data_IF_755377912657
#
_entry.id   IF_755377912657
#
_cell.length_a   1.000
_cell.length_b   1.000
_cell.length_c   1.000
_cell.angle_alpha   90.00
_cell.angle_beta   90.00
_cell.angle_gamma   90.00
#
_symmetry.space_group_name_H-M   'P 1'
#
loop_
_entity.id
_entity.type
_entity.pdbx_description
1 polymer ?
#
# COMPACT_ATOMS: atom_id res chain seq x y z
N UNK A 1 -6.62 -26.35 14.38
CA UNK A 1 -7.98 -27.15 14.67
C UNK A 1 -7.01 -28.57 14.37
N UNK A 2 -7.88 -29.34 15.06
CA UNK A 2 -6.84 -30.71 15.15
C UNK A 2 -8.25 -31.56 14.95
N UNK A 3 -8.29 -32.53 14.04
CA UNK A 3 -8.85 -33.69 13.87
C UNK A 3 -9.48 -34.61 14.94
N UNK A 4 -9.09 -34.33 15.97
CA UNK A 4 -9.40 -35.13 17.25
C UNK A 4 -10.31 -34.22 18.23
N UNK A 5 -10.83 -33.19 18.02
CA UNK A 5 -11.34 -31.99 18.54
C UNK A 5 -10.35 -31.26 19.31
N UNK A 6 -9.43 -31.04 19.29
CA UNK A 6 -8.71 -30.13 19.86
C UNK A 6 -8.15 -28.87 18.99
N UNK A 7 -6.98 -27.89 19.45
CA UNK A 7 -6.69 -27.19 19.19
C UNK A 7 -5.79 -25.74 19.82
N UNK A 8 -5.47 -24.98 19.19
CA UNK A 8 -4.00 -24.15 19.68
C UNK A 8 -4.30 -22.76 19.51
N UNK A 9 -5.11 -21.70 20.01
CA UNK A 9 -4.89 -20.29 19.40
C UNK A 9 -3.84 -19.88 20.48
N UNK A 10 -2.73 -19.28 18.81
CA UNK A 10 -2.01 -18.63 19.44
C UNK A 10 -2.20 -16.55 19.36
N UNK A 11 -1.76 -16.34 20.70
CA UNK A 11 -2.08 -14.94 20.97
C UNK A 11 -0.74 -14.32 20.63
N UNK A 12 -0.73 -13.10 21.57
CA UNK A 12 0.26 -12.08 20.98
C UNK A 12 1.02 -12.62 22.65
N UNK A 13 0.54 -12.51 23.72
CA UNK A 13 0.85 -12.77 25.05
C UNK A 13 0.81 -14.10 25.77
N UNK A 14 0.22 -15.13 25.05
CA UNK A 14 0.36 -16.71 25.37
C UNK A 14 -0.63 -17.90 24.36
N UNK A 15 -0.10 -18.45 24.21
CA UNK A 15 -0.80 -19.74 23.26
C UNK A 15 -1.33 -20.62 24.47
N UNK A 16 -2.65 -20.77 23.88
CA UNK A 16 -3.90 -20.80 24.59
C UNK A 16 -4.18 -22.71 23.81
N UNK A 17 -4.66 -23.59 24.72
CA UNK A 17 -4.97 -25.14 24.35
C UNK A 17 -6.52 -24.59 24.34
N UNK A 18 -7.04 -25.12 23.31
CA UNK A 18 -8.76 -25.28 23.05
C UNK A 18 -9.51 -26.80 22.79
N UNK A 19 -10.43 -27.25 22.87
CA UNK A 19 -11.45 -28.32 22.20
C UNK A 19 -12.59 -27.80 21.67
N UNK A 20 -12.80 -28.10 20.44
CA UNK A 20 -13.49 -27.67 19.58
C UNK A 20 -14.66 -29.12 19.21
N UNK A 21 -15.86 -28.77 19.04
CA UNK A 21 -17.14 -29.30 18.53
C UNK A 21 -18.32 -28.92 17.81
N UNK A 22 -18.66 -29.60 16.83
CA UNK A 22 -19.90 -29.37 15.68
C UNK A 22 -21.42 -29.90 16.00
N UNK A 23 -22.17 -29.11 16.31
CA UNK A 23 -23.60 -29.91 16.10
C UNK A 23 -24.46 -28.78 15.62
N UNK A 24 -25.12 -29.45 14.35
CA UNK A 24 -26.21 -28.55 13.60
C UNK A 24 -25.82 -27.11 12.87
N UNK A 25 -24.76 -27.17 12.60
CA UNK A 25 -23.81 -25.83 11.80
C UNK A 25 -23.68 -24.61 12.77
N UNK A 26 -23.29 -25.65 13.93
CA UNK A 26 -22.88 -24.60 14.86
C UNK A 26 -21.31 -25.11 15.66
N UNK A 27 -20.85 -24.08 16.16
CA UNK A 27 -19.10 -24.59 16.09
C UNK A 27 -18.59 -24.06 17.87
N UNK A 28 -18.50 -25.04 18.29
CA UNK A 28 -18.41 -24.40 20.33
C UNK A 28 -17.20 -24.57 19.82
N UNK A 29 -16.46 -23.41 20.57
CA UNK A 29 -15.08 -23.72 20.93
C UNK A 29 -14.91 -23.30 22.74
N UNK A 30 -14.28 -24.57 23.42
CA UNK A 30 -14.19 -24.42 24.83
C UNK A 30 -12.63 -23.85 24.88
N UNK A 31 -12.25 -22.61 25.06
CA UNK A 31 -10.71 -22.55 25.25
C UNK A 31 -10.36 -23.40 26.87
N UNK A 32 -9.01 -23.77 26.97
CA UNK A 32 -8.59 -24.02 28.58
C UNK A 32 -8.86 -22.95 29.75
N UNK A 33 -9.04 -22.08 29.50
CA UNK A 33 -8.66 -21.05 30.74
C UNK A 33 -9.61 -20.05 30.24
N UNK A 34 -11.20 -20.19 29.72
CA UNK A 34 -12.14 -19.02 28.92
C UNK A 34 -13.38 -19.40 29.23
N UNK A 35 -14.28 -18.78 28.96
CA UNK A 35 -16.02 -18.86 28.53
C UNK A 35 -16.02 -19.32 27.04
N UNK A 36 -16.79 -20.16 27.04
CA UNK A 36 -17.53 -21.26 25.94
C UNK A 36 -17.90 -20.47 24.93
N UNK A 37 -17.60 -20.45 23.88
CA UNK A 37 -18.36 -19.60 22.89
C UNK A 37 -18.59 -20.52 21.60
N UNK A 38 -19.91 -20.05 21.37
CA UNK A 38 -20.47 -21.10 20.04
C UNK A 38 -20.51 -19.89 19.38
N UNK A 39 -20.43 -20.02 17.55
CA UNK A 39 -20.02 -19.84 16.50
C UNK A 39 -21.34 -20.39 15.57
N UNK A 40 -21.90 -19.90 14.34
CA UNK A 40 -22.19 -20.69 12.92
C UNK A 40 -20.71 -20.34 12.46
N UNK A 41 -21.04 -21.49 11.53
CA UNK A 41 -19.59 -21.28 10.15
C UNK A 41 -20.07 -21.55 9.41
N UNK A 42 -19.27 -21.05 8.14
CA UNK A 42 -19.53 -21.11 6.78
C UNK A 42 -18.22 -21.43 6.06
N UNK A 43 -18.29 -22.84 5.49
CA UNK A 43 -17.07 -22.83 4.49
C UNK A 43 -17.01 -21.82 3.31
N UNK A 44 -15.64 -21.40 2.90
CA UNK A 44 -15.80 -20.94 1.69
C UNK A 44 -14.22 -21.42 1.24
N UNK A 45 -14.06 -21.59 0.03
CA UNK A 45 -12.55 -21.69 -0.59
C UNK A 45 -11.17 -21.19 0.15
N UNK A 46 -11.16 -22.03 0.59
CA UNK A 46 -9.66 -22.01 1.90
C UNK A 46 -10.45 -21.14 2.87
N UNK A 47 -11.55 -20.55 2.88
CA UNK A 47 -11.95 -19.44 4.48
C UNK A 47 -12.96 -19.98 5.20
N UNK A 48 -12.94 -20.27 6.09
CA UNK A 48 -14.19 -19.95 6.97
C UNK A 48 -14.56 -18.60 7.85
N UNK A 49 -15.49 -18.48 7.82
CA UNK A 49 -16.42 -17.54 8.19
C UNK A 49 -16.87 -17.79 9.36
N UNK A 50 -16.88 -17.46 10.85
CA UNK A 50 -17.34 -17.56 11.99
C UNK A 50 -18.47 -16.70 12.53
N UNK A 51 -19.73 -16.87 12.45
CA UNK A 51 -20.80 -15.41 12.77
C UNK A 51 -21.09 -16.13 14.14
N UNK A 52 -20.62 -14.93 15.51
CA UNK A 52 -21.58 -15.41 16.98
C UNK A 52 -21.98 -14.21 17.53
N UNK A 53 -22.36 -13.78 18.95
CA UNK A 53 -23.00 -12.10 19.79
C UNK A 53 -21.90 -12.39 20.68
N UNK A 54 -21.11 -11.02 20.86
CA UNK A 54 -20.26 -10.61 21.74
C UNK A 54 -20.51 -9.76 22.04
N UNK A 55 -21.01 -9.13 23.97
CA UNK A 55 -21.30 -8.53 24.11
C UNK A 55 -22.77 -7.86 23.27
N UNK A 56 -23.64 -7.99 23.40
CA UNK A 56 -24.82 -7.98 22.67
C UNK A 56 -24.19 -7.22 20.69
N UNK A 57 -22.91 -7.65 20.21
CA UNK A 57 -23.15 -6.97 19.63
C UNK A 57 -22.73 -8.58 18.39
N UNK A 58 -23.30 -8.72 16.81
CA UNK A 58 -22.87 -9.30 16.54
C UNK A 58 -21.19 -9.27 15.55
N UNK A 59 -20.50 -10.10 15.85
CA UNK A 59 -19.07 -10.28 15.67
C UNK A 59 -19.37 -11.34 14.50
N UNK A 60 -18.83 -11.05 12.95
CA UNK A 60 -17.85 -11.78 11.89
C UNK A 60 -16.74 -12.15 11.93
N UNK A 61 -16.11 -13.40 12.10
CA UNK A 61 -14.41 -13.47 12.29
C UNK A 61 -14.20 -13.92 10.80
N UNK A 62 -13.33 -14.09 10.12
CA UNK A 62 -13.01 -14.49 8.91
C UNK A 62 -11.74 -15.17 8.62
N UNK A 63 -11.27 -16.40 8.49
CA UNK A 63 -10.12 -17.24 8.91
C UNK A 63 -9.72 -17.58 7.57
N UNK A 64 -8.78 -17.74 6.81
CA UNK A 64 -7.91 -18.04 6.03
C UNK A 64 -7.04 -18.95 5.96
N UNK A 65 -7.22 -20.68 5.14
CA UNK A 65 -6.45 -21.44 5.53
C UNK A 65 -5.13 -21.31 5.24
N UNK A 66 -4.24 -21.37 6.12
CA UNK A 66 -2.69 -21.23 6.04
C UNK A 66 -1.87 -22.66 5.03
N UNK A 67 -1.88 -22.53 3.67
CA UNK A 67 -1.34 -23.72 2.48
C UNK A 67 0.17 -23.50 3.03
N UNK A 68 0.93 -22.27 3.16
CA UNK A 68 2.23 -21.95 2.86
C UNK A 68 2.77 -22.02 1.35
N UNK A 69 1.63 -22.09 0.27
CA UNK A 69 1.47 -21.27 -1.37
C UNK A 69 1.74 -20.21 -1.55
N UNK A 70 2.73 -19.78 -2.58
CA UNK A 70 2.64 -18.72 -2.78
C UNK A 70 1.96 -18.12 -4.47
N UNK A 71 1.43 -17.25 -4.39
CA UNK A 71 1.35 -16.58 -5.49
C UNK A 71 2.85 -15.98 -6.63
N UNK A 72 3.54 -16.80 -7.33
CA UNK A 72 4.47 -16.37 -8.25
C UNK A 72 4.71 -15.10 -8.49
N UNK A 73 3.15 -14.65 -9.18
CA UNK A 73 3.12 -13.22 -9.40
C UNK A 73 2.78 -12.14 -8.97
N UNK A 74 3.49 -12.32 -7.59
CA UNK A 74 3.35 -11.37 -6.33
C UNK A 74 4.98 -11.25 -6.09
N UNK A 75 5.54 -11.90 -6.41
CA UNK A 75 6.90 -11.86 -6.37
C UNK A 75 7.21 -10.20 -7.10
N UNK A 76 8.28 -9.64 -6.82
CA UNK A 76 8.76 -8.06 -6.61
C UNK A 76 8.43 -7.17 -6.29
N UNK A 77 8.98 -6.42 -7.12
CA UNK A 77 9.10 -4.89 -6.29
C UNK A 77 7.47 -4.11 -6.32
N UNK A 78 6.76 -3.64 -5.66
CA UNK A 78 5.09 -3.48 -5.34
C UNK A 78 5.72 -1.45 -5.08
N UNK A 79 4.88 -0.46 -5.25
CA UNK A 79 4.90 0.70 -5.19
C UNK A 79 3.19 1.78 -5.42
N UNK A 80 3.45 1.80 -3.97
CA UNK A 80 1.97 2.48 -3.50
C UNK A 80 2.01 3.56 -4.87
N UNK A 81 0.59 3.37 -5.14
CA UNK A 81 0.02 4.57 -5.98
C UNK A 81 -1.64 4.88 -5.66
N UNK A 82 -2.10 4.60 -4.56
CA UNK A 82 -3.45 5.20 -4.14
C UNK A 82 -3.62 4.31 -2.90
N UNK A 83 -4.12 4.57 -1.77
CA UNK A 83 -4.53 4.47 -0.82
C UNK A 83 -5.91 5.05 -0.31
N UNK A 84 -6.77 4.41 0.04
CA UNK A 84 -8.43 4.78 0.22
C UNK A 84 -9.02 4.86 1.62
N UNK A 85 -8.86 5.32 2.88
CA UNK A 85 -9.56 5.32 4.33
C UNK A 85 -10.44 6.06 4.45
N UNK A 86 -11.69 5.66 4.77
CA UNK A 86 -13.00 6.06 4.70
C UNK A 86 -13.41 7.56 3.26
N UNK A 87 -13.58 7.26 2.18
CA UNK A 87 -13.68 7.10 1.01
C UNK A 87 -12.44 8.53 0.97
N UNK A 88 -11.60 8.71 1.66
CA UNK A 88 -10.71 9.96 1.08
C UNK A 88 -9.31 8.87 0.91
N UNK A 89 -9.02 9.54 -0.79
CA UNK A 89 -8.07 9.07 -1.39
C UNK A 89 -6.71 9.97 -1.21
N UNK A 90 -5.81 9.19 -1.11
CA UNK A 90 -4.31 9.14 -0.68
C UNK A 90 -3.41 9.01 -1.43
N UNK A 91 -2.01 9.50 -1.99
CA UNK A 91 -1.02 8.89 -2.93
C UNK A 91 -0.25 8.28 -1.38
N UNK A 92 -0.01 6.65 -1.06
CA UNK A 92 1.26 6.66 0.07
C UNK A 92 2.41 6.32 -0.35
N UNK A 93 2.96 7.05 -0.01
CA UNK A 93 4.97 6.88 0.32
C UNK A 93 5.17 5.68 0.64
N UNK A 94 5.14 4.14 -0.07
CA UNK A 94 5.14 3.26 0.37
C UNK A 94 5.52 2.15 -0.80
N UNK A 95 6.69 1.26 -0.77
CA UNK A 95 7.25 0.45 -1.64
C UNK A 95 7.77 -1.10 -0.26
N UNK A 96 6.70 -2.21 -1.35
CA UNK A 96 6.93 -3.50 -0.54
C UNK A 96 7.29 -4.43 -1.44
N UNK A 97 8.79 -5.22 -1.26
CA UNK A 97 9.32 -6.15 -1.70
C UNK A 97 9.27 -7.31 -1.41
N UNK A 98 8.65 -8.11 -2.72
CA UNK A 98 7.91 -9.63 -2.26
C UNK A 98 8.91 -10.52 -2.87
N UNK A 99 9.72 -11.63 -1.90
CA UNK A 99 10.68 -12.74 -2.74
C UNK A 99 10.01 -13.71 -2.36
N UNK A 100 10.69 -14.72 -3.70
CA UNK A 100 10.46 -15.79 -3.62
C UNK A 100 10.55 -17.00 -2.82
N UNK A 101 11.35 -17.24 -1.84
CA UNK A 101 11.57 -17.52 -0.71
C UNK A 101 10.91 -17.50 0.34
N UNK A 102 9.73 -16.63 0.09
CA UNK A 102 8.98 -16.03 1.42
C UNK A 102 8.80 -14.65 2.16
N UNK A 103 10.45 -14.12 1.91
CA UNK A 103 10.70 -12.89 2.86
C UNK A 103 9.89 -11.92 2.06
N UNK A 104 9.91 -10.80 2.91
CA UNK A 104 9.35 -9.52 2.23
C UNK A 104 9.48 -8.19 3.11
N UNK A 105 9.61 -7.11 2.56
CA UNK A 105 9.63 -5.96 3.15
C UNK A 105 8.91 -5.01 2.64
N UNK A 106 8.51 -4.26 3.61
CA UNK A 106 8.03 -2.98 3.29
C UNK A 106 8.50 -1.56 3.84
N UNK A 107 8.54 -0.96 2.67
CA UNK A 107 9.08 0.76 3.35
C UNK A 107 7.68 1.43 2.94
N UNK A 108 7.88 2.32 3.88
CA UNK A 108 6.92 3.51 4.56
C UNK A 108 7.20 4.67 5.36
N UNK A 109 6.56 5.71 4.75
CA UNK A 109 6.56 7.07 5.59
C UNK A 109 5.37 6.78 7.08
N UNK A 110 6.46 7.20 7.64
CA UNK A 110 5.21 7.38 8.98
C UNK A 110 5.79 8.18 10.10
N UNK A 111 4.85 9.71 9.70
CA UNK A 111 5.08 10.95 9.96
C UNK A 111 6.15 11.53 9.25
N UNK A 112 7.51 11.55 9.45
CA UNK A 112 8.45 12.10 8.93
C UNK A 112 9.74 11.12 8.75
N UNK A 113 9.45 10.25 9.02
CA UNK A 113 10.64 9.04 9.44
C UNK A 113 9.76 8.30 8.40
N UNK A 114 11.66 7.20 7.49
CA UNK A 114 11.09 6.41 6.22
C UNK A 114 11.52 4.91 7.88
N UNK A 115 10.12 4.18 7.70
CA UNK A 115 10.41 2.60 8.41
C UNK A 115 10.36 1.64 7.35
N UNK A 116 11.42 0.61 7.95
CA UNK A 116 11.30 -0.70 7.15
C UNK A 116 10.81 -2.02 8.27
N UNK A 117 9.79 -2.61 7.81
CA UNK A 117 9.11 -3.33 8.25
C UNK A 117 9.67 -5.07 7.41
N UNK A 118 10.02 -5.48 8.42
CA UNK A 118 10.52 -7.14 7.34
C UNK A 118 9.36 -8.23 8.10
N UNK A 119 8.94 -8.64 6.93
CA UNK A 119 7.73 -9.55 7.06
C UNK A 119 7.98 -11.10 6.38
N UNK A 120 6.95 -12.07 6.77
CA UNK A 120 6.92 -12.98 5.64
C UNK A 120 5.48 -13.20 5.58
N UNK A 121 5.50 -13.80 4.27
CA UNK A 121 4.56 -14.09 3.12
C UNK A 121 4.09 -15.19 2.72
N UNK A 122 2.74 -15.72 2.58
CA UNK A 122 2.10 -16.88 1.20
C UNK A 122 0.80 -16.43 1.06
N UNK A 123 0.14 -17.43 0.51
CA UNK A 123 -1.16 -16.66 -0.29
C UNK A 123 -1.95 -17.91 -0.22
N UNK A 124 -3.63 -17.29 0.50
CA UNK A 124 -4.29 -18.87 0.25
C UNK A 124 -5.89 -17.89 -0.64
N UNK A 125 -6.17 -18.87 -1.63
CA UNK A 125 -7.32 -17.99 -2.39
C UNK A 125 -7.08 -16.35 -2.83
N UNK A 126 -8.04 -16.08 -2.12
CA UNK A 126 -7.81 -14.43 -2.41
C UNK A 126 -7.17 -13.66 -1.30
N UNK A 127 -6.25 -13.76 -0.37
CA UNK A 127 -6.11 -13.87 0.68
C UNK A 127 -4.15 -14.00 0.87
N UNK A 128 -3.43 -12.59 0.95
CA UNK A 128 -1.91 -12.60 1.24
C UNK A 128 -2.35 -12.79 2.93
N UNK A 129 -1.37 -13.40 3.29
CA UNK A 129 -1.10 -14.35 4.58
C UNK A 129 0.31 -13.52 4.70
N UNK A 130 0.10 -12.55 6.05
CA UNK A 130 1.45 -11.87 6.39
C UNK A 130 1.88 -12.47 7.91
N UNK A 131 3.29 -12.65 8.26
CA UNK A 131 3.26 -12.46 9.73
C UNK A 131 4.90 -11.56 9.89
N UNK A 132 4.60 -10.63 10.56
CA UNK A 132 5.86 -9.22 10.70
C UNK A 132 6.88 -10.08 12.19
N UNK A 133 8.33 -9.81 11.41
CA UNK A 133 9.25 -10.65 12.13
C UNK A 133 10.03 -9.38 13.25
N UNK A 134 8.67 -9.92 14.08
CA UNK A 134 8.87 -8.98 15.46
C UNK A 134 9.57 -10.13 16.67
N UNK A 135 10.16 -10.17 17.73
CA UNK A 135 11.01 -10.98 18.26
C UNK A 135 10.17 -12.35 19.17
N UNK A 136 8.82 -11.79 18.98
CA UNK A 136 7.62 -13.22 19.92
C UNK A 136 6.49 -13.43 18.86
N UNK A 137 6.30 -12.60 17.93
CA UNK A 137 4.89 -12.98 17.00
C UNK A 137 4.70 -13.95 15.95
N UNK A 138 4.52 -15.08 16.02
CA UNK A 138 4.08 -16.08 14.69
C UNK A 138 2.77 -15.46 14.53
N UNK A 139 2.34 -14.20 14.63
CA UNK A 139 0.39 -14.31 14.20
C UNK A 139 1.12 -14.08 12.86
N UNK A 140 0.24 -14.70 12.05
CA UNK A 140 -0.17 -14.46 10.77
C UNK A 140 -1.31 -13.24 11.00
N UNK A 141 -1.64 -12.08 9.72
CA UNK A 141 -2.53 -11.53 9.66
C UNK A 141 -2.97 -11.70 8.27
N UNK A 142 -4.39 -12.04 8.08
CA UNK A 142 -4.87 -12.47 6.61
C UNK A 142 -5.40 -10.70 5.83
N UNK A 143 -4.70 -10.71 4.60
CA UNK A 143 -4.94 -9.43 4.04
C UNK A 143 -5.92 -9.89 2.75
N UNK A 144 -7.03 -9.31 2.36
CA UNK A 144 -7.51 -9.38 1.38
C UNK A 144 -6.99 -9.07 -0.19
N UNK A 145 -6.50 -9.89 -0.99
CA UNK A 145 -5.75 -9.25 -1.96
C UNK A 145 -6.80 -9.24 -3.30
N UNK A 146 -6.48 -8.60 -4.37
CA UNK A 146 -6.57 -8.39 -5.89
C UNK A 146 -5.41 -8.22 -6.68
N UNK A 147 -5.23 -9.45 -7.50
CA UNK A 147 -4.39 -8.77 -8.74
C UNK A 147 -4.55 -8.89 -9.76
N UNK A 148 -4.87 -7.84 -10.64
CA UNK A 148 -4.50 -7.42 -12.04
C UNK A 148 -3.68 -6.83 -12.71
N UNK A 149 -2.11 -7.51 -12.84
CA UNK A 149 -1.24 -7.17 -13.03
C UNK A 149 -1.19 -5.94 -14.23
N UNK A 150 -1.23 -5.10 -14.12
CA UNK A 150 0.52 -4.69 -13.42
C UNK A 150 -0.14 -4.30 -11.85
N UNK A 151 -1.19 -4.39 -11.46
CA UNK A 151 -1.94 -3.72 -10.18
C UNK A 151 -2.17 -4.56 -9.01
N UNK A 152 -1.61 -4.72 -7.80
CA UNK A 152 -1.87 -5.09 -6.68
C UNK A 152 -2.96 -4.71 -5.85
N UNK A 153 -4.05 -4.49 -6.07
CA UNK A 153 -5.05 -4.26 -4.58
C UNK A 153 -5.29 -5.06 -3.65
N UNK A 154 -4.81 -4.98 -2.04
CA UNK A 154 -4.84 -5.11 -0.76
C UNK A 154 -6.06 -4.19 -0.11
N UNK A 155 -7.05 -4.98 0.83
CA UNK A 155 -7.59 -4.45 1.66
C UNK A 155 -7.58 -4.91 3.18
N UNK A 156 -8.07 -4.12 4.29
CA UNK A 156 -7.17 -4.13 5.32
C UNK A 156 -8.44 -3.61 6.25
N UNK A 157 -9.06 -4.17 7.13
CA UNK A 157 -9.70 -3.71 8.41
C UNK A 157 -9.38 -4.04 9.97
N UNK A 158 -9.68 -2.47 10.14
CA UNK A 158 -8.91 -1.72 11.57
C UNK A 158 -10.53 -2.14 12.48
N UNK A 159 -10.24 -2.15 14.12
CA UNK A 159 -10.23 -2.45 15.10
C UNK A 159 -11.79 -1.67 15.16
N UNK A 160 -11.80 -0.39 14.47
CA UNK A 160 -12.49 0.65 14.16
C UNK A 160 -13.73 0.36 13.40
N UNK A 161 -13.28 -0.91 12.75
CA UNK A 161 -14.35 -1.06 11.46
C UNK A 161 -14.12 -0.16 10.28
N UNK A 162 -13.09 0.58 9.84
CA UNK A 162 -12.54 1.00 8.82
C UNK A 162 -11.57 0.27 8.25
N UNK A 163 -12.46 0.44 6.28
CA UNK A 163 -11.85 -0.64 5.83
C UNK A 163 -10.68 1.03 5.10
N UNK A 164 -9.86 0.01 4.80
CA UNK A 164 -7.63 0.37 3.89
C UNK A 164 -8.20 -0.24 2.94
N UNK A 165 -7.93 0.46 1.62
CA UNK A 165 -7.74 -0.49 0.56
C UNK A 165 -6.42 0.28 0.08
N UNK A 166 -5.18 -0.22 -0.47
CA UNK A 166 -3.90 -0.18 -0.95
C UNK A 166 -3.81 -0.18 -2.17
N UNK A 167 -3.46 0.67 -3.66
CA UNK A 167 -3.82 -0.59 -4.31
C UNK A 167 -1.86 0.09 -4.70
N UNK A 168 -1.33 -0.71 -5.34
CA UNK A 168 -0.04 -0.76 -6.18
C UNK A 168 0.51 -0.98 -7.32
N UNK A 169 1.40 -0.78 -8.07
CA UNK A 169 1.51 -0.98 -9.66
C UNK A 169 3.30 -1.85 -9.15
N UNK A 170 3.77 -2.84 -10.17
CA UNK A 170 4.40 -3.55 -9.80
C UNK A 170 5.73 -2.82 -10.61
N UNK A 171 7.02 -2.71 -10.04
CA UNK A 171 7.91 -2.33 -10.72
C UNK A 171 9.13 -3.30 -12.03
N UNK A 172 8.78 -3.10 -12.84
CA UNK A 172 9.72 -4.02 -13.45
C UNK A 172 10.66 -3.45 -13.98
N UNK A 173 11.10 -2.06 -13.85
CA UNK A 173 12.49 -1.77 -14.31
C UNK A 173 12.55 -0.94 -15.83
N UNK A 174 11.46 -0.92 -16.34
CA UNK A 174 10.68 -0.39 -17.85
C UNK A 174 10.93 1.39 -17.26
N UNK A 175 11.03 2.19 -18.86
CA UNK A 175 11.10 3.27 -18.83
C UNK A 175 10.61 3.92 -20.02
N UNK A 176 9.80 4.03 -20.04
CA UNK A 176 8.47 4.83 -21.16
C UNK A 176 9.81 6.33 -22.27
N UNK A 177 10.44 6.15 -22.85
CA UNK A 177 11.28 6.97 -23.49
C UNK A 177 10.26 7.95 -24.09
N UNK A 178 8.99 7.92 -23.89
CA UNK A 178 8.43 9.30 -24.03
C UNK A 178 8.72 10.27 -23.38
N UNK A 179 8.36 9.89 -22.05
CA UNK A 179 9.02 10.47 -20.81
C UNK A 179 9.99 11.39 -20.95
N UNK A 180 11.35 10.99 -21.49
CA UNK A 180 12.70 10.92 -21.34
C UNK A 180 12.97 12.97 -21.77
N UNK A 181 13.46 13.18 -21.80
CA UNK A 181 13.55 15.04 -21.91
C UNK A 181 12.90 15.94 -20.19
N UNK A 182 13.50 17.36 -20.62
CA UNK A 182 13.11 18.30 -19.83
C UNK A 182 11.63 18.33 -19.91
N UNK A 183 10.76 18.28 -18.75
CA UNK A 183 9.42 19.08 -19.13
C UNK A 183 8.97 20.52 -18.02
N UNK A 184 8.72 21.43 -18.80
CA UNK A 184 8.42 22.69 -17.74
C UNK A 184 7.01 22.88 -17.49
N UNK A 185 6.58 23.29 -16.47
CA UNK A 185 5.58 23.62 -16.18
C UNK A 185 4.66 24.68 -16.86
N UNK A 186 3.47 23.73 -17.03
CA UNK A 186 2.73 25.34 -18.25
C UNK A 186 1.49 25.70 -17.86
N UNK A 187 1.13 24.54 -16.92
CA UNK A 187 -0.15 24.88 -16.08
C UNK A 187 -0.25 24.19 -14.74
N UNK A 188 -1.02 24.33 -13.61
CA UNK A 188 -1.53 23.80 -12.42
C UNK A 188 -3.11 24.06 -12.25
N UNK A 189 -3.79 23.02 -11.49
CA UNK A 189 -4.95 23.02 -11.29
C UNK A 189 -5.04 22.78 -9.84
N UNK A 190 -5.57 23.17 -9.44
CA UNK A 190 -5.60 22.39 -7.33
C UNK A 190 -6.91 22.72 -6.96
N UNK A 191 -7.55 21.45 -6.78
CA UNK A 191 -9.09 21.61 -6.33
C UNK A 191 -9.77 22.30 -7.31
N UNK A 192 -9.62 21.72 -8.56
CA UNK A 192 -10.70 23.11 -9.60
C UNK A 192 -9.69 24.41 -9.90
N UNK A 193 -8.86 24.89 -9.22
CA UNK A 193 -8.56 26.46 -9.30
C UNK A 193 -7.72 26.02 -10.15
N UNK A 194 -7.18 26.95 -11.46
CA UNK A 194 -5.96 27.10 -12.05
C UNK A 194 -5.22 28.18 -11.40
N UNK A 195 -3.95 27.70 -11.04
CA UNK A 195 -3.05 28.07 -10.42
C UNK A 195 -2.01 28.96 -11.85
N UNK A 196 -1.88 30.23 -11.89
CA UNK A 196 -0.86 30.69 -13.09
C UNK A 196 1.08 30.29 -12.59
N UNK A 197 1.05 29.69 -13.48
CA UNK A 197 2.15 29.50 -13.80
C UNK A 197 3.75 30.13 -13.16
N UNK A 198 3.49 31.27 -13.31
CA UNK A 198 4.67 32.51 -12.91
C UNK A 198 4.35 32.56 -11.49
N UNK A 199 3.91 31.91 -10.68
CA UNK A 199 4.30 31.72 -9.42
C UNK A 199 4.76 30.43 -8.69
N UNK A 200 4.74 29.43 -9.65
CA UNK A 200 5.72 28.26 -9.83
C UNK A 200 6.28 27.72 -10.73
N UNK A 201 8.00 28.10 -10.36
CA UNK A 201 8.86 27.76 -11.21
C UNK A 201 9.34 26.12 -10.95
N UNK A 202 8.51 25.01 -11.95
CA UNK A 202 8.76 24.01 -11.43
C UNK A 202 9.02 23.41 -12.92
N UNK A 203 9.92 22.22 -13.16
CA UNK A 203 10.73 21.61 -14.18
C UNK A 203 11.10 19.98 -13.75
N UNK A 204 10.72 19.32 -14.57
CA UNK A 204 11.27 17.95 -14.19
C UNK A 204 12.16 17.15 -15.18
N UNK A 205 13.16 16.63 -15.21
CA UNK A 205 13.64 15.97 -16.37
C UNK A 205 13.95 14.70 -15.73
N UNK A 206 14.21 14.31 -17.50
CA UNK A 206 14.15 12.32 -16.99
C UNK A 206 14.86 11.86 -18.03
N UNK A 207 15.84 11.27 -17.38
CA UNK A 207 17.49 10.63 -18.16
C UNK A 207 16.95 8.85 -18.60
N UNK A 208 17.75 8.73 -19.52
CA UNK A 208 17.42 7.37 -20.08
C UNK A 208 19.09 6.73 -19.57
N UNK A 209 19.28 7.46 -18.71
CA UNK A 209 20.74 6.55 -17.64
C UNK A 209 20.53 5.28 -17.51
N UNK A 210 21.53 4.23 -18.13
CA UNK A 210 21.06 2.62 -18.65
C UNK A 210 21.12 1.87 -16.71
N UNK A 211 21.55 2.84 -16.38
CA UNK A 211 21.66 2.43 -14.66
C UNK A 211 20.71 2.52 -13.83
N UNK A 212 20.07 3.46 -13.57
CA UNK A 212 19.27 4.08 -12.43
C UNK A 212 17.82 4.97 -13.51
N UNK A 213 17.94 5.31 -14.27
CA UNK A 213 17.10 6.47 -14.97
C UNK A 213 17.30 7.38 -13.71
N UNK A 214 18.61 8.46 -14.03
CA UNK A 214 18.21 9.55 -13.26
C UNK A 214 17.05 10.61 -13.55
N UNK A 215 16.44 10.94 -12.45
CA UNK A 215 15.66 12.20 -13.25
C UNK A 215 15.97 13.04 -12.21
N UNK A 216 15.50 14.86 -12.34
CA UNK A 216 15.57 15.81 -11.33
C UNK A 216 14.28 16.60 -11.19
N UNK A 217 13.68 17.18 -10.13
CA UNK A 217 12.53 17.82 -10.01
C UNK A 217 13.49 19.19 -9.11
N UNK A 218 13.29 20.17 -10.00
CA UNK A 218 13.85 21.66 -9.79
C UNK A 218 11.87 22.54 -9.23
N UNK A 219 12.44 22.52 -8.10
CA UNK A 219 10.94 23.45 -7.26
C UNK A 219 11.46 25.03 -7.26
N UNK A 220 11.52 25.77 -7.63
CA UNK A 220 12.30 27.20 -7.54
C UNK A 220 13.32 27.64 -7.46
N UNK A 221 14.16 27.30 -5.82
CA UNK A 221 15.88 27.29 -5.93
C UNK A 221 16.15 25.80 -5.50
N UNK A 222 15.11 24.79 -5.26
CA UNK A 222 15.65 23.79 -4.89
C UNK A 222 15.61 22.45 -6.06
N UNK A 223 16.24 22.06 -5.96
CA UNK A 223 16.60 20.24 -6.91
C UNK A 223 16.24 19.31 -5.77
N UNK A 224 15.42 18.15 -6.24
CA UNK A 224 15.55 17.01 -5.91
C UNK A 224 15.89 16.38 -6.58
N UNK A 225 16.37 15.00 -6.22
CA UNK A 225 16.78 13.90 -8.01
C UNK A 225 16.18 12.83 -6.55
N UNK A 226 15.71 12.15 -8.11
CA UNK A 226 15.52 10.63 -8.27
C UNK A 226 15.39 9.85 -9.01
N UNK A 227 15.54 8.62 -8.43
CA UNK A 227 15.42 7.60 -9.48
C UNK A 227 14.17 7.48 -10.40
N UNK A 228 13.56 6.89 -11.44
CA UNK A 228 12.70 6.69 -12.28
C UNK A 228 12.41 5.32 -12.70
N UNK A 229 11.31 4.93 -12.58
CA UNK A 229 10.80 3.75 -13.93
C UNK A 229 9.00 3.81 -14.31
N UNK A 230 8.59 3.06 -14.83
CA UNK A 230 7.36 3.34 -15.59
C UNK A 230 6.49 2.16 -15.91
N UNK A 231 5.69 1.39 -15.58
CA UNK A 231 4.57 0.14 -16.14
C UNK A 231 2.78 1.09 -16.21
N UNK A 232 2.75 0.24 -17.41
CA UNK A 232 1.68 0.62 -18.30
C UNK A 232 0.42 2.19 -17.75
N UNK A 233 0.92 2.94 -17.92
CA UNK A 233 0.72 4.64 -17.93
C UNK A 233 1.31 4.60 -16.62
N UNK A 234 1.72 4.38 -15.41
CA UNK A 234 2.29 4.96 -13.88
C UNK A 234 3.96 4.92 -13.91
N UNK A 235 4.01 6.03 -13.32
CA UNK A 235 5.44 7.25 -13.04
C UNK A 235 5.26 6.59 -12.23
N UNK A 236 6.65 5.77 -11.08
CA UNK A 236 6.91 5.22 -10.11
C UNK A 236 8.51 6.05 -10.04
N UNK A 237 8.67 6.55 -8.83
CA UNK A 237 9.39 8.00 -8.36
C UNK A 237 10.23 7.40 -7.12
N UNK A 238 11.62 7.64 -6.89
CA UNK A 238 12.28 6.92 -5.61
C UNK A 238 13.71 8.30 -5.42
N UNK A 239 12.79 9.22 -4.38
CA UNK A 239 14.17 9.95 -3.98
C UNK A 239 15.01 9.90 -3.63
N UNK A 240 16.56 10.29 -4.07
CA UNK A 240 17.65 10.02 -3.90
C UNK A 240 18.01 10.35 -2.08
N UNK A 241 17.31 10.90 -1.67
CA UNK A 241 17.36 11.12 -0.29
C UNK A 241 17.98 9.62 0.84
N UNK A 242 16.86 9.13 0.01
CA UNK A 242 16.83 7.36 0.99
C UNK A 242 17.37 6.36 0.73
N UNK A 243 18.75 5.87 1.47
CA UNK A 243 19.21 4.57 1.11
C UNK A 243 18.69 3.39 1.22
N UNK A 244 16.95 3.41 1.43
CA UNK A 244 16.07 2.74 1.71
C UNK A 244 15.08 3.01 0.72
N UNK A 245 14.69 2.13 -0.44
CA UNK A 245 13.93 2.65 -1.71
C UNK A 245 12.01 2.85 -1.48
N UNK A 246 12.05 4.00 -0.49
CA UNK A 246 10.78 4.45 -0.76
C UNK A 246 10.11 4.72 -2.17
N UNK A 247 9.15 4.73 -2.76
CA UNK A 247 8.79 5.00 -3.82
C UNK A 247 7.43 5.68 -3.69
N UNK A 248 6.95 6.50 -4.71
CA UNK A 248 5.97 7.11 -4.83
C UNK A 248 5.71 6.64 -6.21
N UNK A 249 4.24 6.29 -6.91
CA UNK A 249 3.59 5.78 -7.98
C UNK A 249 2.17 6.92 -8.47
N UNK A 250 2.54 7.11 -9.66
CA UNK A 250 1.77 8.35 -9.76
C UNK A 250 1.32 8.15 -11.40
N UNK A 251 -0.30 7.73 -11.82
CA UNK A 251 -0.52 7.75 -13.25
C UNK A 251 -0.56 9.12 -14.01
N UNK A 252 0.07 8.85 -15.29
CA UNK A 252 0.65 9.89 -16.35
C UNK A 252 -0.23 9.73 -17.63
N UNK A 253 -0.10 10.88 -18.46
CA UNK A 253 -0.85 10.87 -19.66
C UNK A 253 0.13 11.78 -20.40
N UNK A 254 0.55 11.07 -21.84
CA UNK A 254 1.36 11.96 -22.50
C UNK A 254 0.61 12.34 -24.15
N UNK A 255 0.29 13.40 -24.84
CA UNK A 255 -0.50 14.05 -25.37
C UNK A 255 0.48 15.01 -26.16
N UNK A 256 1.44 14.17 -27.48
CA UNK A 256 2.34 15.01 -28.30
C UNK A 256 3.36 15.64 -26.93
N UNK A 257 3.35 16.67 -26.99
CA UNK A 257 4.29 17.22 -26.02
C UNK A 257 4.38 17.42 -24.67
N UNK A 258 2.85 17.39 -24.21
CA UNK A 258 2.37 17.58 -23.05
C UNK A 258 2.05 16.15 -22.35
N UNK A 259 3.09 16.47 -20.91
CA UNK A 259 2.85 15.40 -20.18
C UNK A 259 1.72 16.25 -19.00
N UNK A 260 1.17 15.12 -18.47
CA UNK A 260 0.12 15.60 -17.35
C UNK A 260 0.09 14.56 -16.45
N UNK A 261 -0.24 14.47 -14.86
CA UNK A 261 -0.23 13.92 -13.89
C UNK A 261 -1.43 14.41 -12.94
N UNK A 262 -1.58 13.64 -11.66
CA UNK A 262 -2.76 14.11 -11.08
C UNK A 262 -2.21 13.88 -9.75
N UNK A 263 -1.88 14.52 -8.89
CA UNK A 263 -1.60 14.21 -7.36
C UNK A 263 -2.60 14.49 -6.82
N UNK A 264 -2.81 13.53 -5.41
CA UNK A 264 -3.95 13.68 -4.27
C UNK A 264 -3.12 13.80 -3.53
N UNK A 265 -2.68 14.75 -2.40
CA UNK A 265 -1.37 14.64 -1.23
C UNK A 265 -2.26 15.53 -0.33
N UNK A 266 -1.27 15.03 1.02
CA UNK A 266 -2.00 15.64 1.92
C UNK A 266 -0.28 17.19 2.87
N UNK A 267 -0.34 17.83 3.65
CA UNK A 267 0.82 18.40 3.99
C UNK A 267 2.35 17.64 4.33
N UNK A 268 2.19 16.25 4.55
CA UNK A 268 3.01 15.13 5.14
C UNK A 268 3.88 14.87 3.38
N UNK A 269 3.08 14.07 2.41
CA UNK A 269 3.01 13.68 0.96
C UNK A 269 3.95 14.96 0.33
N UNK A 270 3.36 16.42 0.26
CA UNK A 270 4.13 17.63 -0.24
C UNK A 270 5.66 17.69 0.29
N UNK A 271 6.03 17.64 1.39
CA UNK A 271 7.36 17.82 1.65
C UNK A 271 8.30 16.68 1.47
N UNK A 272 7.75 15.09 1.01
CA UNK A 272 8.61 13.90 0.49
C UNK A 272 9.04 14.55 -0.98
N UNK A 273 7.57 14.63 -1.49
CA UNK A 273 7.86 14.53 -3.44
C UNK A 273 7.96 15.89 -4.14
N UNK A 274 7.85 17.00 -2.90
CA UNK A 274 8.40 18.16 -3.60
C UNK A 274 9.12 19.35 -2.55
N UNK A 275 9.45 18.74 -1.74
CA UNK A 275 10.69 19.64 -0.77
C UNK A 275 9.71 20.46 -0.25
N UNK A 276 10.93 21.57 0.35
CA UNK A 276 10.20 22.65 1.51
C UNK A 276 9.33 23.68 0.32
N UNK A 277 8.60 23.37 -0.50
CA UNK A 277 7.63 24.27 -1.34
C UNK A 277 6.61 24.86 -0.33
N UNK A 278 6.72 25.91 0.07
CA UNK A 278 6.07 26.86 0.91
C UNK A 278 4.71 26.89 0.14
N UNK A 279 4.61 27.33 -1.11
CA UNK A 279 3.34 27.60 -1.51
C UNK A 279 2.48 26.18 -1.68
N UNK A 280 3.17 25.02 -2.20
CA UNK A 280 2.46 24.26 -2.29
C UNK A 280 2.14 23.42 -0.63
N UNK A 281 2.99 23.82 0.43
CA UNK A 281 2.48 23.53 1.93
C UNK A 281 1.53 24.44 2.06
N UNK A 282 1.74 25.68 1.61
CA UNK A 282 0.51 26.33 2.33
C UNK A 282 -1.10 26.11 2.20
N UNK A 283 -1.29 25.45 0.33
CA UNK A 283 -2.73 24.72 -0.08
C UNK A 283 -2.34 24.01 0.87
N UNK A 284 -1.67 22.67 1.47
CA UNK A 284 -2.12 21.29 1.97
C UNK A 284 -2.33 21.80 3.41
N UNK A 285 -1.97 22.93 4.09
CA UNK A 285 -2.07 23.28 5.30
C UNK A 285 -3.53 24.05 5.59
N UNK A 286 -4.17 24.37 4.51
CA UNK A 286 -5.66 25.11 4.63
C UNK A 286 -6.87 24.07 3.87
N UNK A 287 -6.30 23.00 3.95
CA UNK A 287 -7.11 21.49 3.08
C UNK A 287 -6.56 20.50 3.69
N UNK A 288 -7.63 19.88 4.08
CA UNK A 288 -6.94 17.96 4.48
C UNK A 288 -6.58 17.19 3.20
N UNK A 289 -6.73 17.72 2.28
CA UNK A 289 -6.53 17.11 0.66
C UNK A 289 -6.50 17.83 -0.26
N UNK A 290 -5.40 17.77 -1.44
CA UNK A 290 -5.35 18.75 -2.02
C UNK A 290 -5.22 17.92 -3.72
N UNK A 291 -5.94 18.09 -4.69
CA UNK A 291 -5.95 17.35 -5.82
C UNK A 291 -5.13 18.51 -6.59
N UNK A 292 -4.07 18.07 -7.11
CA UNK A 292 -2.98 18.51 -8.32
C UNK A 292 -2.83 17.95 -9.19
N UNK A 293 -3.58 18.54 -10.61
CA UNK A 293 -2.95 18.31 -11.67
C UNK A 293 -2.32 19.53 -12.47
N UNK A 294 -0.96 18.54 -12.59
CA UNK A 294 0.24 19.44 -12.98
C UNK A 294 0.37 19.36 -15.07
N UNK A 295 0.62 20.05 -15.54
CA UNK A 295 0.70 19.84 -17.07
C UNK A 295 1.85 20.74 -17.35
N UNK A 296 2.83 19.88 -18.12
CA UNK A 296 4.20 20.38 -18.47
C UNK A 296 4.28 20.29 -20.21
N UNK A 297 5.29 20.81 -20.61
CA UNK A 297 5.51 21.13 -21.98
C UNK A 297 6.97 20.74 -22.15
N UNK A 298 7.18 19.50 -23.29
CA UNK A 298 9.06 20.06 -23.40
C UNK A 298 9.48 20.90 -24.38
#
# INVERSE_FOLDING_TARGET
MNDDGTGTHLRSEENGSFTWSTEDDALTVTPGDGDVFTATYQFGNNTVTLSHEEDGKAIVEKYAKYTGDRNVNLVGKWVGVRSTTNNVDRVPAMTVTMNSDGAATAFFMDSTEIKSQPFTWTTSGDYLLNSLLTEDSDMWTGIEYALSAPLLSVKEYYEEGYEYVSTFVKDIGAKDANLTGTWNLTGLNVNGISIPSQFIQQGWSFALDASSGAGSLVLDTTTVVYSWTTNSGYLLLYPALASQQIGIGQQYTINGNTLSFSIVFNAETVGYLFGSSEYLAAYARSSEYVVAIFTFTK
#
